data_IF_461693605927
#
_entry.id   IF_461693605927
#
_cell.length_a   1.000
_cell.length_b   1.000
_cell.length_c   1.000
_cell.angle_alpha   90.00
_cell.angle_beta   90.00
_cell.angle_gamma   90.00
#
_symmetry.space_group_name_H-M   'P 1'
#
loop_
_entity.id
_entity.type
_entity.pdbx_description
1 polymer ?
#
# COMPACT_ATOMS: atom_id res chain seq x y z
N UNK A 1 -16.80 38.63 -23.40
CA UNK A 1 -16.74 37.91 -21.64
C UNK A 1 -16.93 36.40 -21.93
N UNK A 2 -15.89 35.40 -21.84
CA UNK A 2 -16.07 34.16 -21.82
C UNK A 2 -15.20 33.98 -20.53
N UNK A 3 -16.01 33.66 -19.47
CA UNK A 3 -15.28 33.54 -18.13
C UNK A 3 -14.85 32.33 -17.91
N UNK A 4 -13.37 32.17 -17.95
CA UNK A 4 -12.90 31.56 -17.24
C UNK A 4 -13.61 30.45 -16.53
N UNK A 5 -13.51 29.10 -17.47
CA UNK A 5 -14.00 27.65 -17.30
C UNK A 5 -12.98 26.87 -17.20
N UNK A 6 -11.65 27.51 -17.53
CA UNK A 6 -10.66 26.30 -17.81
C UNK A 6 -9.23 25.81 -17.10
N UNK A 7 -9.60 26.94 -15.76
CA UNK A 7 -8.81 26.31 -15.13
C UNK A 7 -8.91 25.67 -14.00
N UNK A 8 -9.57 25.10 -14.07
CA UNK A 8 -9.72 24.17 -12.79
C UNK A 8 -9.54 22.65 -13.59
N UNK A 9 -8.43 22.06 -13.91
CA UNK A 9 -7.93 21.12 -14.53
C UNK A 9 -7.61 20.45 -13.09
N UNK A 10 -8.88 19.85 -12.55
CA UNK A 10 -8.73 18.38 -11.21
C UNK A 10 -7.74 17.34 -11.77
N UNK A 11 -6.59 17.70 -11.74
CA UNK A 11 -5.88 16.02 -11.88
C UNK A 11 -5.39 15.86 -10.76
N UNK A 12 -6.01 14.53 -10.26
CA UNK A 12 -5.54 14.32 -8.58
C UNK A 12 -4.35 13.79 -8.67
N UNK A 13 -3.02 14.39 -9.45
CA UNK A 13 -1.74 13.67 -9.04
C UNK A 13 -0.49 15.02 -8.42
N UNK A 14 -0.78 14.42 -7.06
CA UNK A 14 0.51 15.09 -6.32
C UNK A 14 0.71 16.79 -6.28
N UNK A 15 -0.34 17.25 -5.77
CA UNK A 15 -0.12 18.76 -6.10
C UNK A 15 0.43 19.93 -5.02
N UNK A 16 1.71 19.09 -4.72
CA UNK A 16 2.98 19.49 -3.51
C UNK A 16 3.60 21.02 -4.45
N UNK A 17 3.43 21.42 -5.47
CA UNK A 17 4.09 22.32 -6.30
C UNK A 17 3.10 23.68 -5.93
N UNK A 18 1.70 23.14 -6.46
CA UNK A 18 0.55 24.44 -6.72
C UNK A 18 -0.24 24.47 -4.94
N UNK A 19 -0.61 23.32 -3.69
CA UNK A 19 -0.54 23.82 -2.27
C UNK A 19 0.87 24.49 -2.25
N UNK A 20 2.27 24.65 -2.38
CA UNK A 20 3.31 25.29 -2.12
C UNK A 20 3.21 26.53 -2.66
N UNK A 21 2.52 26.96 -3.44
CA UNK A 21 2.41 27.89 -4.10
C UNK A 21 1.10 28.71 -3.49
N UNK A 22 0.02 28.11 -3.70
CA UNK A 22 -1.35 28.63 -2.80
C UNK A 22 -0.97 29.13 -1.19
N UNK A 23 0.24 28.14 -0.57
CA UNK A 23 0.85 28.24 0.59
C UNK A 23 1.28 29.52 0.99
N UNK A 24 1.83 29.52 0.28
CA UNK A 24 2.81 30.73 0.11
C UNK A 24 1.94 32.50 -0.01
N UNK A 25 1.38 31.64 -1.18
CA UNK A 25 -0.01 33.19 -1.43
C UNK A 25 -0.67 33.36 -0.65
N UNK A 26 -1.21 32.44 0.68
CA UNK A 26 -1.65 32.76 1.56
C UNK A 26 -1.28 33.46 2.77
N UNK A 27 0.61 32.75 3.02
CA UNK A 27 1.48 33.75 3.81
C UNK A 27 1.79 35.00 3.54
N UNK A 28 1.79 35.33 2.42
CA UNK A 28 2.11 36.58 1.62
C UNK A 28 1.04 37.51 1.33
N UNK A 29 -0.29 37.30 1.65
CA UNK A 29 -0.90 37.94 1.87
C UNK A 29 -2.17 38.49 3.36
N UNK A 30 -0.92 37.74 4.38
CA UNK A 30 -1.44 38.05 5.93
C UNK A 30 -2.52 36.98 5.66
N UNK A 31 -3.17 35.96 5.02
CA UNK A 31 -4.61 35.31 5.37
C UNK A 31 -4.24 34.10 5.75
N UNK A 32 -2.58 33.60 6.25
CA UNK A 32 -3.36 32.23 6.59
C UNK A 32 -4.43 31.81 7.73
N UNK A 33 -5.17 31.26 7.05
CA UNK A 33 -6.20 30.62 7.98
C UNK A 33 -5.20 30.58 9.48
N UNK A 34 -5.38 30.94 10.53
CA UNK A 34 -4.90 30.92 11.76
C UNK A 34 -4.96 28.94 11.96
N UNK A 35 -4.00 29.04 11.06
CA UNK A 35 -3.80 26.92 11.50
C UNK A 35 -3.97 26.40 12.80
N UNK A 36 -5.61 25.91 12.58
CA UNK A 36 -6.20 25.81 13.96
C UNK A 36 -4.94 24.71 14.04
N UNK A 37 -4.32 24.52 14.61
CA UNK A 37 -3.44 23.68 15.28
C UNK A 37 -4.43 22.67 15.88
N UNK A 38 -4.77 21.74 15.45
CA UNK A 38 -5.22 21.05 16.60
C UNK A 38 -4.71 20.62 17.90
N UNK A 39 -5.59 21.20 19.03
CA UNK A 39 -4.79 21.26 19.93
C UNK A 39 -5.46 19.99 21.43
N UNK A 40 -4.42 19.01 22.13
CA UNK A 40 -4.71 17.84 22.72
C UNK A 40 -5.00 17.08 22.33
N UNK A 41 -6.16 16.22 22.47
CA UNK A 41 -6.59 15.07 22.00
C UNK A 41 -6.58 14.76 20.56
N UNK A 42 -7.32 16.00 19.77
CA UNK A 42 -7.13 16.41 18.40
C UNK A 42 -6.30 15.80 17.52
N UNK A 43 -4.61 16.30 17.89
CA UNK A 43 -3.37 16.50 17.47
C UNK A 43 -3.13 14.49 17.44
N UNK A 44 -3.28 14.46 18.84
CA UNK A 44 -3.20 12.39 18.99
C UNK A 44 -3.64 11.47 18.14
N UNK A 45 -5.05 12.21 18.18
CA UNK A 45 -5.78 11.48 16.57
C UNK A 45 -5.14 11.59 15.61
N UNK A 46 -5.06 13.06 15.31
CA UNK A 46 -4.41 12.85 13.44
C UNK A 46 -3.15 12.18 13.90
N UNK A 47 -1.96 12.17 14.73
CA UNK A 47 -0.63 11.39 14.86
C UNK A 47 -1.11 9.90 14.50
N UNK A 48 -2.19 9.28 15.48
CA UNK A 48 -2.30 8.10 15.40
C UNK A 48 -2.74 7.29 14.12
N UNK A 49 -3.69 8.40 13.36
CA UNK A 49 -4.26 7.80 11.84
C UNK A 49 -3.35 8.33 10.68
N UNK A 50 -2.05 9.05 11.07
CA UNK A 50 -1.30 9.31 9.84
C UNK A 50 -0.70 7.99 10.19
N UNK A 51 0.17 7.94 11.26
CA UNK A 51 0.88 6.85 11.58
C UNK A 51 0.72 5.58 10.90
N UNK A 52 -1.19 5.43 11.24
CA UNK A 52 -1.70 3.80 10.46
C UNK A 52 -1.57 4.11 9.53
N UNK A 53 -1.71 4.83 8.72
CA UNK A 53 -1.98 5.50 6.92
C UNK A 53 -0.33 4.60 6.95
N UNK A 54 0.71 5.67 7.24
CA UNK A 54 1.94 4.85 6.87
C UNK A 54 2.25 3.61 7.46
N UNK A 55 2.08 2.64 8.11
CA UNK A 55 2.03 1.48 7.98
C UNK A 55 1.58 0.57 6.86
N UNK A 56 -0.05 1.47 6.35
CA UNK A 56 -0.72 0.61 5.51
C UNK A 56 -0.72 0.65 3.95
N UNK A 57 0.46 1.88 4.01
CA UNK A 57 1.79 1.79 2.79
C UNK A 57 2.22 1.22 2.87
N UNK A 58 3.49 1.09 4.07
CA UNK A 58 4.38 0.19 3.75
C UNK A 58 4.43 -1.40 3.84
N UNK A 59 2.87 -1.61 4.39
CA UNK A 59 2.44 -3.20 4.28
C UNK A 59 1.85 -3.03 2.39
N UNK A 60 1.68 -2.76 2.00
CA UNK A 60 1.22 -2.41 0.51
C UNK A 60 2.60 -2.41 -0.54
N UNK A 61 3.65 -1.22 0.05
CA UNK A 61 4.54 -1.67 -0.36
C UNK A 61 5.35 -2.89 -0.50
N UNK A 62 5.48 -3.85 0.86
CA UNK A 62 6.13 -4.84 0.66
C UNK A 62 5.52 -5.68 0.30
N UNK A 63 4.44 -6.24 0.09
CA UNK A 63 3.44 -6.73 -0.53
C UNK A 63 3.71 -6.87 -1.93
N UNK A 64 3.60 -5.74 -2.59
CA UNK A 64 3.99 -5.44 -4.07
C UNK A 64 5.60 -5.67 -4.38
N UNK A 65 6.41 -5.59 -3.59
CA UNK A 65 7.98 -5.90 -3.48
C UNK A 65 7.60 -7.89 -3.63
N UNK A 66 7.03 -8.43 -2.98
CA UNK A 66 7.31 -10.00 -2.59
C UNK A 66 6.68 -10.08 -4.08
N UNK A 67 5.45 -9.44 -4.47
CA UNK A 67 4.66 -9.86 -6.21
C UNK A 67 5.79 -9.54 -6.96
N UNK A 68 6.52 -9.10 -7.18
CA UNK A 68 7.13 -8.80 -7.96
C UNK A 68 8.91 -9.31 -8.26
N UNK A 69 9.14 -9.84 -6.79
CA UNK A 69 10.27 -11.38 -6.47
C UNK A 69 9.56 -12.35 -7.04
N UNK A 70 8.28 -13.01 -6.41
CA UNK A 70 8.08 -13.71 -6.67
C UNK A 70 7.64 -13.83 -8.27
N UNK A 71 6.86 -13.00 -9.18
CA UNK A 71 7.02 -12.73 -10.76
C UNK A 71 8.60 -13.27 -11.27
N UNK A 72 9.49 -12.70 -11.19
CA UNK A 72 10.99 -13.28 -11.71
C UNK A 72 11.02 -14.64 -11.42
N UNK A 73 11.03 -15.01 -10.01
CA UNK A 73 11.69 -16.43 -9.72
C UNK A 73 10.72 -17.72 -10.13
N UNK A 74 9.21 -16.76 -10.37
CA UNK A 74 8.17 -18.22 -10.54
C UNK A 74 6.89 -17.42 -11.37
N UNK A 75 7.14 -16.90 -12.56
CA UNK A 75 6.56 -16.13 -13.37
C UNK A 75 4.64 -17.25 -13.65
N UNK A 76 4.97 -18.28 -13.34
CA UNK A 76 3.80 -19.19 -13.32
C UNK A 76 2.97 -19.28 -12.00
N UNK A 77 3.26 -18.73 -11.47
CA UNK A 77 2.26 -18.57 -9.99
C UNK A 77 0.81 -18.77 -9.76
N UNK A 78 0.29 -17.54 -10.85
CA UNK A 78 -0.99 -17.36 -10.90
C UNK A 78 -1.88 -18.45 -11.10
N UNK A 79 -1.40 -20.27 -11.25
CA UNK A 79 -2.15 -21.03 -11.22
C UNK A 79 -2.37 -21.85 -10.03
N UNK A 80 -1.37 -21.68 -9.14
CA UNK A 80 -1.09 -22.08 -7.77
C UNK A 80 -1.48 -21.16 -6.52
N UNK A 81 -1.00 -19.82 -6.87
CA UNK A 81 -0.96 -18.60 -5.93
C UNK A 81 -1.72 -17.27 -6.21
N UNK A 82 -2.91 -17.06 -6.44
CA UNK A 82 -3.81 -16.30 -6.75
C UNK A 82 -3.63 -15.10 -6.41
N UNK A 83 -2.99 -15.06 -4.62
CA UNK A 83 -2.86 -14.00 -4.06
C UNK A 83 -1.62 -13.99 -2.89
N UNK A 84 -1.06 -12.88 -3.23
CA UNK A 84 0.08 -13.01 -2.25
C UNK A 84 -0.10 -11.74 -1.51
N UNK A 85 0.20 -12.71 0.11
CA UNK A 85 0.03 -12.09 1.50
C UNK A 85 -0.92 -12.76 2.03
N UNK A 86 -1.70 -13.54 1.68
CA UNK A 86 -2.73 -14.28 2.36
C UNK A 86 -1.60 -15.73 3.01
N UNK A 87 -2.11 -15.77 4.57
CA UNK A 87 -1.80 -16.77 5.28
C UNK A 87 -1.00 -17.89 4.50
N UNK A 88 -1.80 -18.69 3.83
CA UNK A 88 -1.19 -19.69 3.01
C UNK A 88 -0.23 -19.54 1.75
N UNK A 89 -0.11 -18.22 0.90
CA UNK A 89 1.13 -17.87 0.39
C UNK A 89 2.16 -17.63 1.06
N UNK A 90 1.83 -17.01 2.08
CA UNK A 90 2.75 -16.50 2.48
C UNK A 90 4.04 -17.85 3.50
N UNK A 91 2.95 -18.94 4.02
CA UNK A 91 3.51 -20.26 4.38
C UNK A 91 4.64 -20.60 3.35
N UNK A 92 3.95 -21.02 1.99
CA UNK A 92 4.14 -21.43 0.78
C UNK A 92 5.19 -20.88 0.65
N UNK A 93 5.25 -19.44 0.45
CA UNK A 93 6.67 -18.58 0.06
C UNK A 93 7.45 -18.86 1.05
N UNK A 94 7.49 -19.00 2.75
CA UNK A 94 8.11 -19.41 3.50
C UNK A 94 8.91 -21.02 3.67
N UNK A 95 8.10 -21.60 3.46
CA UNK A 95 8.78 -23.28 3.02
C UNK A 95 9.02 -23.64 1.81
N UNK A 96 8.81 -22.78 0.86
CA UNK A 96 8.70 -23.83 -0.92
C UNK A 96 8.80 -22.21 -1.50
N UNK A 97 10.10 -21.73 -1.52
CA UNK A 97 9.91 -20.48 -2.14
C UNK A 97 10.23 -20.40 -3.62
N UNK A 98 10.30 -21.92 -4.21
CA UNK A 98 10.69 -22.18 -5.63
C UNK A 98 9.82 -23.46 -5.95
N UNK A 99 9.35 -23.57 -7.46
CA UNK A 99 8.40 -24.53 -7.65
C UNK A 99 9.43 -26.12 -7.93
N UNK A 100 10.49 -25.85 -7.65
CA UNK A 100 11.29 -27.18 -7.46
C UNK A 100 11.43 -27.80 -6.05
N UNK A 101 10.87 -26.93 -4.79
CA UNK A 101 11.23 -27.27 -3.71
C UNK A 101 9.70 -27.70 -3.39
N UNK A 102 8.36 -27.53 -4.00
CA UNK A 102 7.29 -27.77 -4.09
C UNK A 102 7.25 -29.28 -4.81
N UNK A 103 8.12 -29.24 -5.61
CA UNK A 103 8.20 -30.99 -6.51
C UNK A 103 8.49 -32.04 -5.49
N UNK A 104 9.88 -31.22 -4.85
CA UNK A 104 10.72 -32.32 -3.77
C UNK A 104 10.06 -32.64 -2.49
N UNK A 105 8.62 -31.85 -2.27
CA UNK A 105 8.29 -32.13 -1.33
C UNK A 105 6.92 -33.03 -1.60
N UNK A 106 6.31 -33.11 -2.79
CA UNK A 106 5.66 -33.59 -3.33
C UNK A 106 4.13 -33.01 -2.93
N UNK A 107 3.42 -33.45 -3.74
CA UNK A 107 2.25 -33.36 -3.85
C UNK A 107 1.14 -33.10 -2.20
N UNK A 108 1.48 -34.55 -1.70
CA UNK A 108 0.99 -35.15 -0.59
C UNK A 108 1.34 -34.16 0.33
N UNK A 109 2.37 -33.92 0.52
CA UNK A 109 2.67 -32.46 1.62
C UNK A 109 1.97 -31.16 1.74
N UNK A 110 2.10 -31.07 0.10
CA UNK A 110 1.24 -29.39 -0.22
C UNK A 110 -0.34 -29.66 0.31
N UNK A 111 -1.26 -30.66 -0.21
CA UNK A 111 -2.53 -30.79 0.52
C UNK A 111 -3.01 -30.90 2.10
N UNK A 112 -1.89 -31.40 2.74
CA UNK A 112 -2.11 -31.58 3.80
C UNK A 112 -2.01 -30.32 4.82
N UNK A 113 -0.64 -29.29 4.46
CA UNK A 113 -0.31 -28.06 4.90
C UNK A 113 -1.05 -26.78 4.23
N UNK A 114 -1.50 -26.77 3.14
CA UNK A 114 -2.76 -26.25 2.40
C UNK A 114 -3.64 -26.34 3.54
N UNK A 115 -4.48 -27.65 3.80
CA UNK A 115 -5.85 -27.37 4.65
C UNK A 115 -5.49 -27.51 5.99
N UNK A 116 -4.28 -27.33 6.47
CA UNK A 116 -4.13 -27.03 8.06
C UNK A 116 -4.34 -25.50 8.33
N UNK A 117 -3.39 -24.87 7.07
CA UNK A 117 -3.78 -23.40 7.52
C UNK A 117 -4.52 -22.82 6.72
N UNK A 118 -5.24 -23.15 5.63
CA UNK A 118 -6.83 -22.77 5.47
C UNK A 118 -7.87 -22.38 6.41
N UNK A 119 -7.53 -23.62 7.58
CA UNK A 119 -8.69 -23.53 8.66
C UNK A 119 -8.13 -22.62 9.86
N UNK A 120 -7.11 -22.01 10.27
CA UNK A 120 -6.45 -21.55 11.19
C UNK A 120 -6.27 -20.13 10.39
#
# INVERSE_FOLDING_TARGET
>A
TKKSREMMDNNPLKDDAKDSRVIADLVRQGKVLTAILPEGKILELRELVHTRENFMKERTSIINRLHKVVDITFPERGEVIKTIGNKTSLYLLREAPFPEDILKRGIKWLRENMRKISRS
#
